data_IF_950283853542
#
_entry.id   IF_950283853542
#
_cell.length_a   1.000
_cell.length_b   1.000
_cell.length_c   1.000
_cell.angle_alpha   90.00
_cell.angle_beta   90.00
_cell.angle_gamma   90.00
#
_symmetry.space_group_name_H-M   'P 1'
#
loop_
_entity.id
_entity.type
_entity.pdbx_description
1 polymer ?
#
# COMPACT_ATOMS: atom_id res chain seq x y z
N UNK A 1 -31.95 36.79 -20.93
CA UNK A 1 -30.92 36.95 -20.52
C UNK A 1 -31.02 36.76 -18.71
N UNK A 2 -29.84 36.28 -17.73
CA UNK A 2 -28.84 35.71 -18.10
C UNK A 2 -28.83 34.74 -17.11
N UNK A 3 -28.14 33.25 -17.00
CA UNK A 3 -27.11 33.12 -17.53
C UNK A 3 -26.58 32.19 -15.39
N UNK A 4 -26.22 31.10 -15.43
CA UNK A 4 -25.78 30.21 -14.38
C UNK A 4 -24.37 30.53 -13.87
N UNK A 5 -24.32 30.72 -12.36
CA UNK A 5 -23.30 30.82 -12.13
C UNK A 5 -23.01 29.43 -11.32
N UNK A 6 -22.13 28.40 -11.88
CA UNK A 6 -21.62 27.34 -11.66
C UNK A 6 -21.01 26.16 -12.45
N UNK A 7 -19.74 27.00 -13.52
CA UNK A 7 -18.64 26.60 -13.41
C UNK A 7 -17.14 27.40 -13.37
N UNK A 8 -16.32 26.98 -12.53
CA UNK A 8 -15.05 27.37 -12.52
C UNK A 8 -13.91 27.23 -11.55
N UNK A 9 -14.15 25.66 -11.67
CA UNK A 9 -13.56 24.98 -10.52
C UNK A 9 -12.30 23.22 -10.80
N UNK A 10 -12.53 23.13 -11.95
CA UNK A 10 -12.71 22.04 -13.34
C UNK A 10 -11.38 22.89 -14.06
N UNK A 11 -11.20 23.62 -14.84
CA UNK A 11 -10.22 24.40 -15.54
C UNK A 11 -8.69 24.50 -14.95
N UNK A 12 -8.85 24.28 -13.39
CA UNK A 12 -7.51 24.84 -12.97
C UNK A 12 -6.62 23.92 -12.66
N UNK A 13 -7.00 22.72 -13.27
CA UNK A 13 -5.99 21.20 -12.61
C UNK A 13 -4.82 20.86 -13.65
N UNK A 14 -5.15 21.50 -15.25
CA UNK A 14 -4.41 20.94 -15.62
C UNK A 14 -3.05 21.97 -16.39
N UNK A 15 -3.21 22.80 -15.66
CA UNK A 15 -2.78 24.22 -16.21
C UNK A 15 -0.91 24.79 -15.14
N UNK A 16 -1.18 23.83 -14.61
CA UNK A 16 0.21 23.81 -13.15
C UNK A 16 1.46 23.20 -13.70
N UNK A 17 1.32 22.17 -15.03
CA UNK A 17 2.28 21.13 -15.13
C UNK A 17 3.44 21.90 -16.66
N UNK A 18 3.28 23.23 -17.10
CA UNK A 18 4.13 23.52 -18.20
C UNK A 18 5.27 24.40 -17.54
N UNK A 19 6.49 24.17 -17.02
CA UNK A 19 8.28 24.88 -17.28
C UNK A 19 8.84 23.75 -16.09
N UNK A 20 9.98 23.51 -16.56
CA UNK A 20 10.88 23.29 -17.23
C UNK A 20 11.76 22.38 -17.90
N UNK A 21 10.96 22.35 -19.17
CA UNK A 21 12.14 21.15 -19.98
C UNK A 21 13.24 22.36 -20.56
N UNK A 22 15.12 22.69 -20.14
CA UNK A 22 16.07 23.46 -20.27
C UNK A 22 16.91 21.96 -21.05
N UNK A 23 16.51 21.62 -22.45
CA UNK A 23 17.97 20.76 -23.19
C UNK A 23 18.97 21.68 -22.77
N UNK A 24 20.10 21.25 -22.83
CA UNK A 24 21.73 21.18 -23.83
C UNK A 24 22.46 20.37 -24.27
N UNK A 25 22.63 20.01 -25.06
CA UNK A 25 23.53 18.93 -25.59
C UNK A 25 24.84 19.62 -25.64
N UNK A 26 25.64 18.45 -25.54
CA UNK A 26 26.91 18.49 -26.54
C UNK A 26 27.93 17.20 -26.38
N UNK A 27 28.04 16.61 -27.92
CA UNK A 27 28.92 15.76 -28.19
C UNK A 27 30.44 15.96 -28.09
N UNK A 28 31.23 15.07 -28.43
CA UNK A 28 32.69 14.62 -29.07
C UNK A 28 33.87 15.48 -27.58
N UNK A 29 35.05 15.35 -27.60
CA UNK A 29 35.92 13.87 -28.50
C UNK A 29 36.93 14.11 -27.05
N UNK A 30 37.04 12.92 -26.96
CA UNK A 30 38.88 12.48 -26.76
C UNK A 30 39.76 12.62 -25.71
N UNK A 31 40.92 11.78 -24.85
CA UNK A 31 42.19 11.38 -24.79
C UNK A 31 42.75 12.13 -23.41
N UNK A 32 43.63 11.36 -22.39
CA UNK A 32 44.58 11.71 -21.94
C UNK A 32 44.15 11.76 -20.35
N UNK A 33 45.11 10.48 -19.63
CA UNK A 33 45.60 10.36 -18.27
C UNK A 33 45.90 11.58 -17.59
N UNK A 34 45.45 12.25 -16.60
CA UNK A 34 46.32 12.30 -15.73
C UNK A 34 45.49 12.84 -14.37
N UNK A 35 45.97 12.03 -12.93
CA UNK A 35 45.69 12.12 -11.60
C UNK A 35 45.43 13.75 -11.14
N UNK A 36 44.16 13.83 -10.52
CA UNK A 36 44.03 15.21 -9.27
C UNK A 36 43.23 14.50 -8.63
N UNK A 37 43.34 14.03 -7.26
CA UNK A 37 42.86 13.78 -6.16
C UNK A 37 41.99 15.37 -5.75
N UNK A 38 39.93 15.07 -6.29
CA UNK A 38 39.69 16.13 -5.47
C UNK A 38 39.37 15.99 -4.72
N UNK A 39 39.07 16.57 -3.54
CA UNK A 39 38.47 16.70 -2.30
C UNK A 39 36.85 16.12 -2.08
N UNK A 40 36.06 16.01 -3.06
CA UNK A 40 35.01 15.39 -3.60
C UNK A 40 34.69 13.53 -2.95
N UNK A 41 35.54 13.25 -3.91
CA UNK A 41 36.18 11.33 -3.51
C UNK A 41 36.34 11.11 -2.24
N UNK A 42 36.82 12.26 -1.58
CA UNK A 42 36.81 11.94 -0.21
C UNK A 42 35.73 12.36 0.78
N UNK A 43 34.88 13.13 0.58
CA UNK A 43 33.70 13.79 1.37
C UNK A 43 32.37 12.60 0.89
N UNK A 44 32.73 11.71 -0.16
CA UNK A 44 31.78 10.59 -0.78
C UNK A 44 32.20 9.36 0.33
N UNK A 45 33.69 9.00 0.33
CA UNK A 45 33.85 8.13 1.00
C UNK A 45 33.60 8.44 2.56
N UNK A 46 33.56 9.70 2.89
CA UNK A 46 33.04 9.97 3.99
C UNK A 46 31.72 9.87 5.00
N UNK A 47 30.80 10.45 3.78
CA UNK A 47 29.20 10.19 4.13
C UNK A 47 28.74 8.96 4.12
N UNK A 48 29.47 8.28 3.53
CA UNK A 48 29.11 6.39 3.68
C UNK A 48 29.40 6.21 4.79
N UNK A 49 30.46 6.14 5.82
CA UNK A 49 31.42 6.20 6.85
C UNK A 49 30.32 6.92 8.25
N UNK A 50 29.42 7.56 7.84
CA UNK A 50 28.29 8.02 8.97
C UNK A 50 26.94 7.41 9.06
N UNK A 51 26.75 6.23 8.80
CA UNK A 51 25.96 5.05 9.18
C UNK A 51 26.07 4.06 9.88
N UNK A 52 26.22 3.94 10.89
CA UNK A 52 26.86 2.51 11.90
C UNK A 52 25.63 2.05 11.52
N UNK A 53 25.63 0.64 10.54
CA UNK A 53 24.10 0.12 11.17
C UNK A 53 24.31 -0.92 9.62
N UNK A 54 23.56 -1.63 9.58
CA UNK A 54 23.48 -2.46 8.12
C UNK A 54 22.62 -1.93 7.24
N UNK A 55 23.35 -1.74 6.24
CA UNK A 55 22.31 -0.90 4.91
C UNK A 55 21.44 -1.03 4.73
N UNK A 56 20.78 -2.44 4.12
CA UNK A 56 19.56 -2.57 4.60
C UNK A 56 18.55 -2.59 5.88
N UNK A 57 18.82 -1.82 6.85
CA UNK A 57 18.00 -2.02 8.35
C UNK A 57 16.83 -1.40 7.92
N UNK A 58 15.87 -1.82 8.34
CA UNK A 58 14.37 -1.55 8.13
C UNK A 58 14.27 0.26 8.17
N UNK A 59 14.83 1.01 9.80
CA UNK A 59 14.80 2.07 10.25
C UNK A 59 15.40 3.06 9.14
N UNK A 60 16.14 2.49 8.07
CA UNK A 60 16.45 3.71 7.14
C UNK A 60 15.92 3.67 6.20
N UNK A 61 14.44 3.24 5.87
CA UNK A 61 13.28 3.42 5.35
C UNK A 61 12.38 4.13 5.86
N UNK A 62 12.23 4.12 6.93
CA UNK A 62 11.16 4.98 8.13
C UNK A 62 10.96 6.35 7.95
N UNK A 63 12.65 6.97 7.43
CA UNK A 63 12.85 8.27 7.40
C UNK A 63 12.09 9.04 6.31
N UNK A 64 11.98 8.85 5.38
CA UNK A 64 11.05 9.25 3.77
C UNK A 64 10.35 9.18 3.59
N UNK A 65 9.45 10.23 3.57
CA UNK A 65 8.02 10.93 3.14
C UNK A 65 7.51 9.75 1.75
N UNK A 66 8.79 10.19 1.15
CA UNK A 66 8.90 9.41 -0.26
C UNK A 66 10.08 8.66 -0.85
N UNK A 67 9.73 7.34 -0.78
CA UNK A 67 10.45 6.49 -1.11
C UNK A 67 10.64 6.22 -2.76
N UNK A 68 11.80 6.29 -3.26
CA UNK A 68 12.25 5.87 -5.19
C UNK A 68 11.55 4.53 -4.82
N UNK A 69 11.08 3.89 -6.08
CA UNK A 69 11.08 2.51 -6.58
C UNK A 69 11.86 1.66 -6.07
N UNK A 70 13.29 2.13 -6.10
CA UNK A 70 14.36 0.89 -5.91
C UNK A 70 14.44 1.27 -4.42
N UNK A 71 14.36 2.44 -3.97
CA UNK A 71 14.12 2.07 -2.12
C UNK A 71 13.01 1.22 -2.09
N UNK A 72 11.99 0.76 -2.60
CA UNK A 72 11.07 0.04 -2.34
C UNK A 72 11.06 -1.39 -2.36
N UNK A 73 11.88 -1.42 -3.51
CA UNK A 73 12.23 -2.66 -3.63
C UNK A 73 13.64 -3.45 -2.47
N UNK A 74 14.00 -2.43 -2.33
CA UNK A 74 15.26 -2.70 -1.53
C UNK A 74 14.30 -2.79 0.00
N UNK A 75 13.48 -2.27 0.40
CA UNK A 75 13.05 -2.11 1.47
C UNK A 75 12.07 -3.84 1.33
N UNK A 76 11.60 -4.05 0.44
CA UNK A 76 10.91 -5.68 0.59
C UNK A 76 11.34 -6.53 0.22
N UNK A 77 12.80 -6.61 -0.42
CA UNK A 77 13.29 -7.72 -1.01
C UNK A 77 15.00 -7.97 -0.05
N UNK A 78 15.69 -6.67 0.09
CA UNK A 78 17.00 -6.90 0.51
C UNK A 78 17.18 -6.57 2.25
N UNK A 79 15.83 -6.14 2.65
CA UNK A 79 15.85 -5.50 3.85
C UNK A 79 16.66 -6.94 4.92
N UNK A 80 17.21 -6.24 5.50
CA UNK A 80 18.37 -7.08 6.83
C UNK A 80 17.36 -7.92 7.66
N UNK A 81 17.99 -9.48 7.99
CA UNK A 81 17.53 -10.17 8.49
C UNK A 81 18.42 -10.74 9.67
N UNK A 82 18.25 -10.41 10.93
CA UNK A 82 19.32 -10.89 12.13
C UNK A 82 19.77 -12.85 11.76
N UNK A 83 20.71 -13.04 12.27
CA UNK A 83 21.12 -14.72 12.29
C UNK A 83 20.18 -15.01 13.29
N UNK A 84 19.37 -16.14 13.27
CA UNK A 84 18.67 -16.97 14.13
C UNK A 84 19.34 -16.85 15.81
N UNK A 85 21.05 -16.87 15.67
CA UNK A 85 21.76 -16.87 16.78
C UNK A 85 21.52 -15.63 17.69
N UNK A 86 21.10 -14.32 16.94
CA UNK A 86 21.40 -12.78 17.08
C UNK A 86 20.90 -13.03 18.57
N UNK A 87 21.63 -11.97 19.57
CA UNK A 87 21.16 -11.51 21.00
C UNK A 87 20.61 -10.38 20.62
N UNK A 88 18.78 -10.30 20.67
CA UNK A 88 18.32 -9.35 20.82
C UNK A 88 18.57 -8.85 21.89
N UNK A 89 17.95 -7.17 22.10
CA UNK A 89 18.34 -6.95 23.16
C UNK A 89 16.75 -6.91 24.28
N UNK A 90 17.42 -6.96 25.55
CA UNK A 90 16.10 -7.43 26.99
C UNK A 90 15.25 -6.03 27.12
N UNK A 91 14.43 -5.81 27.06
CA UNK A 91 13.11 -4.87 27.89
C UNK A 91 12.56 -5.38 29.12
N UNK A 92 12.59 -4.04 30.13
CA UNK A 92 11.98 -4.06 30.74
C UNK A 92 10.52 -3.78 30.78
N UNK A 93 9.11 -5.24 31.15
CA UNK A 93 8.07 -4.95 30.59
C UNK A 93 7.45 -5.39 32.20
N UNK A 94 7.10 -4.27 33.25
CA UNK A 94 6.69 -4.25 34.52
C UNK A 94 7.61 -5.06 35.33
N UNK A 95 7.31 -6.29 36.07
CA UNK A 95 8.01 -7.15 36.90
C UNK A 95 8.42 -8.27 35.40
N UNK A 96 8.57 -8.20 34.12
CA UNK A 96 9.29 -9.42 33.80
C UNK A 96 10.05 -8.87 32.49
N UNK A 97 11.38 -9.39 32.30
CA UNK A 97 11.80 -9.08 31.00
C UNK A 97 12.14 -9.95 29.73
N UNK A 98 11.61 -9.01 28.85
CA UNK A 98 10.99 -10.00 27.43
C UNK A 98 12.44 -9.28 26.21
N UNK A 99 12.15 -10.25 25.22
CA UNK A 99 13.06 -9.52 24.30
C UNK A 99 12.57 -10.44 22.67
N UNK A 100 13.01 -9.89 21.90
CA UNK A 100 12.28 -9.70 20.25
C UNK A 100 12.63 -11.60 20.33
N UNK A 101 11.48 -12.40 20.08
CA UNK A 101 11.97 -13.71 19.21
C UNK A 101 12.00 -14.02 17.94
N UNK A 102 13.08 -14.79 17.39
CA UNK A 102 13.75 -14.86 15.74
C UNK A 102 12.34 -15.84 14.95
N UNK A 103 12.02 -16.47 15.73
CA UNK A 103 10.21 -17.17 15.43
C UNK A 103 9.27 -16.21 14.86
N UNK A 104 9.31 -14.96 15.46
CA UNK A 104 8.43 -13.88 14.68
C UNK A 104 8.33 -13.86 13.20
N UNK A 105 10.06 -13.26 12.86
CA UNK A 105 10.75 -13.65 11.75
C UNK A 105 10.17 -14.79 10.81
N UNK A 106 9.88 -15.58 11.51
CA UNK A 106 9.81 -17.13 10.56
C UNK A 106 8.07 -17.14 10.40
N UNK A 107 7.36 -16.66 11.74
CA UNK A 107 6.03 -16.33 10.83
C UNK A 107 4.99 -15.63 10.39
N UNK A 108 6.20 -14.17 10.49
CA UNK A 108 5.38 -13.08 10.19
C UNK A 108 6.55 -12.31 8.59
N UNK A 109 6.32 -13.35 7.47
CA UNK A 109 7.52 -12.29 5.91
C UNK A 109 7.54 -11.47 6.13
N UNK A 110 6.21 -10.55 6.53
CA UNK A 110 6.35 -9.01 6.47
C UNK A 110 7.05 -8.54 7.41
N UNK A 111 6.81 -8.86 8.20
CA UNK A 111 8.09 -8.48 10.14
C UNK A 111 9.35 -8.43 9.23
N UNK A 112 10.59 -7.48 9.84
CA UNK A 112 11.75 -6.56 9.86
C UNK A 112 11.79 -6.65 11.60
N UNK A 113 13.61 -6.69 11.54
CA UNK A 113 14.09 -6.37 13.17
C UNK A 113 14.72 -5.05 12.41
N UNK A 114 15.08 -3.78 13.38
CA UNK A 114 15.85 -2.80 12.95
C UNK A 114 16.90 -3.07 14.18
N UNK A 115 18.07 -3.13 13.74
CA UNK A 115 19.18 -3.00 14.69
C UNK A 115 19.49 -1.56 15.39
N UNK A 116 19.34 -0.81 14.07
CA UNK A 116 19.51 0.74 14.70
C UNK A 116 18.38 1.11 15.90
N UNK A 117 17.23 0.75 15.36
CA UNK A 117 16.47 1.74 16.22
C UNK A 117 15.67 -0.46 17.49
N UNK A 118 16.24 -0.72 17.39
CA UNK A 118 15.76 -2.23 18.71
C UNK A 118 15.03 -2.21 18.34
N UNK A 119 14.02 -3.04 17.73
CA UNK A 119 12.54 -3.23 17.34
C UNK A 119 12.21 -3.25 16.00
N UNK A 120 10.97 -3.70 15.98
CA UNK A 120 10.19 -4.36 15.08
C UNK A 120 9.41 -3.35 13.88
N UNK A 121 8.99 -3.56 12.86
CA UNK A 121 8.49 -2.82 11.70
C UNK A 121 7.95 -3.93 10.95
N UNK A 122 6.93 -3.41 9.97
CA UNK A 122 5.87 -3.97 9.21
C UNK A 122 6.76 -3.34 7.50
N UNK A 123 7.44 -4.34 7.06
CA UNK A 123 7.49 -3.97 5.78
C UNK A 123 6.93 -2.95 4.73
N UNK A 124 5.52 -3.65 4.76
CA UNK A 124 4.64 -3.54 3.90
C UNK A 124 4.07 -1.52 4.30
N UNK A 125 3.89 -2.04 5.87
CA UNK A 125 3.02 -0.79 6.11
C UNK A 125 4.08 0.24 6.32
N UNK A 126 5.18 0.10 6.49
CA UNK A 126 6.26 1.46 6.39
C UNK A 126 6.21 1.80 5.05
N UNK A 127 5.94 1.33 4.15
CA UNK A 127 6.26 1.96 2.42
C UNK A 127 5.14 1.77 1.79
N UNK A 128 3.94 1.76 2.64
CA UNK A 128 2.90 1.80 1.72
C UNK A 128 1.33 2.22 2.77
N UNK A 129 1.60 2.68 3.75
CA UNK A 129 0.47 3.12 4.93
C UNK A 129 0.59 5.02 5.44
N UNK A 130 0.94 5.42 3.78
CA UNK A 130 0.99 7.23 4.18
C UNK A 130 -0.04 8.18 4.76
N UNK A 131 -1.29 7.28 4.09
CA UNK A 131 -2.62 8.00 5.01
C UNK A 131 -3.15 7.03 6.04
N UNK A 132 -3.36 7.05 7.27
CA UNK A 132 -4.22 6.83 8.16
C UNK A 132 -5.71 5.93 7.62
N UNK A 133 -5.46 4.62 7.42
CA UNK A 133 -7.06 4.04 6.67
C UNK A 133 -8.33 4.11 7.47
N UNK A 134 -8.86 5.22 6.75
CA UNK A 134 -10.55 5.58 7.06
C UNK A 134 -10.90 6.72 7.64
N UNK A 135 -12.14 7.07 7.56
CA UNK A 135 -12.53 8.00 8.45
C UNK A 135 -12.55 8.05 9.46
N UNK A 136 -11.59 8.89 10.12
CA UNK A 136 -11.39 9.05 11.97
C UNK A 136 -9.68 9.08 11.87
N UNK A 137 -8.27 9.86 10.62
CA UNK A 137 -7.61 9.62 10.83
C UNK A 137 -6.64 8.52 11.80
N UNK A 138 -6.88 7.56 11.88
CA UNK A 138 -6.45 6.57 12.94
C UNK A 138 -4.42 6.48 12.87
N UNK A 139 -4.32 6.54 14.03
CA UNK A 139 -2.96 7.01 14.29
C UNK A 139 -1.63 5.48 13.76
N UNK A 140 -1.04 5.92 12.67
CA UNK A 140 -0.19 4.80 12.26
C UNK A 140 1.53 5.12 13.53
N UNK A 141 1.10 4.39 14.25
CA UNK A 141 2.43 4.24 15.45
C UNK A 141 3.20 3.41 15.35
N UNK A 142 3.10 2.33 15.85
CA UNK A 142 3.34 0.97 15.97
C UNK A 142 3.98 0.14 15.24
N UNK A 143 5.10 -0.16 14.74
CA UNK A 143 5.10 -1.22 13.05
C UNK A 143 5.52 -0.23 12.12
N UNK A 144 4.87 0.81 12.05
CA UNK A 144 5.14 1.69 11.09
C UNK A 144 6.15 2.73 11.19
N UNK A 145 5.14 4.12 12.07
CA UNK A 145 6.47 4.81 12.37
C UNK A 145 7.17 4.43 13.46
N UNK A 146 7.09 4.32 14.64
CA UNK A 146 7.70 3.56 15.69
C UNK A 146 7.74 2.33 15.60
N UNK A 147 8.80 1.82 16.26
CA UNK A 147 9.37 0.18 16.82
C UNK A 147 8.19 -0.71 17.32
N UNK A 148 8.03 -1.55 17.39
CA UNK A 148 7.35 -2.44 18.07
C UNK A 148 8.56 -2.81 19.21
N UNK A 149 8.48 -2.41 20.72
CA UNK A 149 9.57 -3.08 21.47
C UNK A 149 8.89 -3.50 22.58
N UNK A 150 7.55 -3.43 22.63
CA UNK A 150 7.00 -4.33 23.90
C UNK A 150 6.16 -5.82 23.28
N UNK A 151 6.42 -7.12 23.77
CA UNK A 151 6.27 -8.59 23.28
C UNK A 151 5.67 -9.11 24.42
N UNK A 152 5.07 -8.10 25.37
CA UNK A 152 4.20 -9.66 26.24
C UNK A 152 3.22 -10.01 25.65
N UNK A 153 2.24 -9.73 24.78
CA UNK A 153 1.61 -10.25 23.92
C UNK A 153 1.90 -9.97 22.23
N UNK A 154 2.83 -10.36 21.86
CA UNK A 154 3.73 -10.43 20.85
C UNK A 154 2.99 -10.57 19.71
N UNK A 155 2.53 -12.13 19.67
CA UNK A 155 1.67 -12.66 18.95
C UNK A 155 0.60 -12.32 18.62
N UNK A 156 -0.37 -11.93 20.15
CA UNK A 156 -1.72 -11.33 19.51
C UNK A 156 -1.82 -9.84 18.91
N UNK A 157 -0.58 -9.07 19.26
CA UNK A 157 -0.62 -8.05 18.52
C UNK A 157 -0.29 -8.00 17.07
N UNK A 158 0.39 -8.94 16.93
CA UNK A 158 0.57 -9.19 15.30
C UNK A 158 0.00 -9.41 14.63
N UNK A 159 -0.80 -10.82 15.37
CA UNK A 159 -1.56 -11.51 14.05
C UNK A 159 -3.48 -10.25 14.23
N UNK A 160 -3.36 -9.30 15.16
CA UNK A 160 -4.12 -8.18 14.66
C UNK A 160 -3.88 -6.84 13.98
N UNK A 161 -2.74 -6.93 14.08
CA UNK A 161 -1.87 -5.93 12.93
C UNK A 161 -2.00 -6.51 11.82
N UNK A 162 -2.09 -7.85 11.25
CA UNK A 162 -2.11 -8.40 9.76
C UNK A 162 -3.78 -8.20 9.49
N UNK A 163 -4.60 -8.37 10.57
CA UNK A 163 -6.03 -8.24 10.56
C UNK A 163 -6.55 -6.79 9.98
N UNK A 164 -5.60 -5.65 10.50
CA UNK A 164 -5.82 -4.26 10.22
C UNK A 164 -6.26 -4.06 8.75
N UNK A 165 -7.33 -2.67 7.94
CA UNK A 165 -7.31 -2.52 7.11
C UNK A 165 -6.30 -1.61 6.25
N UNK A 166 -5.08 -1.28 7.21
CA UNK A 166 -3.76 -0.54 6.07
C UNK A 166 -3.09 -1.29 5.74
N UNK A 167 -2.94 -2.63 7.10
CA UNK A 167 -1.77 -3.56 6.87
C UNK A 167 -2.43 -4.41 5.20
N UNK A 168 -3.81 -4.43 5.33
CA UNK A 168 -4.01 -5.66 4.14
C UNK A 168 -3.53 -4.84 2.32
N UNK A 169 -4.46 -3.77 2.73
CA UNK A 169 -4.45 -2.40 1.47
C UNK A 169 -2.55 -2.29 1.49
N UNK A 170 -2.05 -2.32 2.41
CA UNK A 170 -0.54 -2.40 1.93
C UNK A 170 0.73 -3.52 1.91
N UNK A 171 0.14 -4.79 2.09
CA UNK A 171 -0.04 -5.75 1.43
C UNK A 171 -0.33 -6.16 0.44
N UNK A 172 -1.58 -5.86 -0.53
CA UNK A 172 -2.05 -5.37 -2.17
C UNK A 172 -1.17 -5.03 -2.75
N UNK A 173 -1.01 -3.56 -2.13
CA UNK A 173 0.22 -2.48 -2.71
C UNK A 173 1.30 -3.07 -3.13
N UNK A 174 2.52 -3.65 -2.04
CA UNK A 174 3.31 -4.47 -2.17
C UNK A 174 3.74 -5.77 -3.43
N UNK A 175 2.52 -6.70 -3.18
CA UNK A 175 2.44 -7.49 -4.19
C UNK A 175 2.12 -7.21 -5.67
N UNK A 176 1.79 -5.86 -5.49
CA UNK A 176 1.23 -5.20 -7.16
C UNK A 176 2.45 -4.36 -7.60
N UNK A 177 3.09 -4.30 -6.54
CA UNK A 177 4.36 -3.04 -6.75
C UNK A 177 5.51 -3.95 -7.06
N UNK A 178 5.90 -5.19 -6.38
CA UNK A 178 6.92 -6.39 -6.84
C UNK A 178 6.54 -7.05 -8.33
N UNK A 179 5.38 -7.30 -8.47
CA UNK A 179 4.75 -7.89 -9.56
C UNK A 179 5.18 -6.89 -10.84
N UNK A 180 4.79 -5.66 -10.90
CA UNK A 180 5.29 -4.73 -11.92
C UNK A 180 6.81 -4.40 -11.73
N UNK A 181 7.14 -4.26 -10.75
CA UNK A 181 8.59 -3.91 -11.02
C UNK A 181 9.54 -5.18 -11.29
N UNK A 182 9.35 -6.42 -11.31
CA UNK A 182 9.56 -7.35 -11.79
C UNK A 182 9.65 -7.64 -13.05
N UNK A 183 8.45 -7.29 -13.87
CA UNK A 183 8.24 -7.40 -15.10
C UNK A 183 8.80 -5.90 -16.06
N UNK A 184 9.04 -5.33 -15.10
CA UNK A 184 9.74 -3.89 -15.65
C UNK A 184 8.51 -3.19 -15.93
N UNK A 185 7.52 -3.18 -16.01
CA UNK A 185 6.31 -2.90 -17.21
C UNK A 185 5.81 -1.33 -16.04
N UNK A 186 5.99 -0.45 -16.43
CA UNK A 186 6.01 0.76 -15.96
C UNK A 186 4.50 1.02 -17.17
N UNK A 187 4.44 0.44 -18.26
CA UNK A 187 3.90 0.69 -19.41
C UNK A 187 2.03 -0.15 -18.83
N UNK A 188 2.04 -1.00 -17.74
CA UNK A 188 1.14 -1.60 -17.48
C UNK A 188 -0.13 -0.58 -16.76
N UNK A 189 0.63 0.31 -16.21
CA UNK A 189 -0.54 1.45 -15.62
C UNK A 189 -1.25 1.84 -16.29
N UNK A 190 -0.47 2.56 -17.74
CA UNK A 190 -0.52 3.47 -18.87
C UNK A 190 -1.88 2.53 -19.16
N UNK A 191 -2.03 1.27 -19.42
CA UNK A 191 -2.94 0.19 -20.37
C UNK A 191 -4.14 0.25 -19.29
N UNK A 192 -4.20 0.02 -17.92
CA UNK A 192 -5.34 0.39 -17.35
C UNK A 192 -5.96 1.83 -17.36
N UNK A 193 -5.52 2.69 -17.41
CA UNK A 193 -5.72 3.96 -17.86
C UNK A 193 -6.51 4.27 -19.48
N UNK A 194 -7.85 4.33 -19.32
CA UNK A 194 -8.70 4.44 -20.56
C UNK A 194 -7.97 5.61 -21.63
N UNK A 195 -7.79 5.42 -22.27
CA UNK A 195 -7.10 6.15 -23.37
C UNK A 195 -7.92 6.65 -23.95
N UNK A 196 -9.21 6.71 -23.92
CA UNK A 196 -10.69 7.10 -24.38
C UNK A 196 -11.81 7.42 -23.58
N UNK A 197 -12.13 8.63 -23.91
CA UNK A 197 -13.47 8.68 -23.03
C UNK A 197 -14.95 8.11 -23.08
N UNK A 198 -14.74 6.81 -24.34
CA UNK A 198 -15.76 6.49 -24.51
C UNK A 198 -16.07 5.06 -23.12
N UNK A 199 -14.83 4.65 -22.73
CA UNK A 199 -15.48 3.82 -21.50
C UNK A 199 -15.90 4.56 -20.49
N UNK A 200 -15.55 5.47 -19.57
CA UNK A 200 -16.29 5.73 -18.79
C UNK A 200 -17.83 6.55 -19.37
N UNK A 201 -17.87 7.26 -20.34
CA UNK A 201 -19.18 7.39 -21.44
C UNK A 201 -20.03 6.30 -20.84
N UNK A 202 -19.96 5.34 -21.14
CA UNK A 202 -20.84 4.06 -21.37
C UNK A 202 -21.15 3.69 -20.20
N UNK A 203 -19.93 3.68 -18.88
CA UNK A 203 -20.67 2.89 -17.70
C UNK A 203 -21.07 4.81 -16.88
N UNK A 204 -21.30 5.47 -17.06
CA UNK A 204 -21.96 6.58 -16.70
C UNK A 204 -23.69 6.55 -17.07
N UNK A 205 -23.55 5.99 -18.47
CA UNK A 205 -24.82 5.82 -19.52
C UNK A 205 -25.19 4.56 -18.67
N UNK A 206 -24.54 3.62 -18.21
CA UNK A 206 -25.66 1.96 -18.02
C UNK A 206 -25.87 2.77 -16.12
N UNK A 207 -25.12 3.43 -15.72
CA UNK A 207 -25.06 3.73 -14.30
C UNK A 207 -26.18 4.85 -13.98
N UNK A 208 -26.83 5.64 -15.11
CA UNK A 208 -28.00 6.57 -15.61
C UNK A 208 -29.42 5.40 -15.52
N UNK A 209 -28.87 4.01 -15.84
CA UNK A 209 -30.35 3.09 -15.77
C UNK A 209 -30.61 2.55 -15.00
N UNK A 210 -29.38 2.39 -13.96
CA UNK A 210 -29.57 1.53 -12.97
C UNK A 210 -29.85 2.55 -11.59
N UNK A 211 -29.40 3.88 -11.66
CA UNK A 211 -30.36 5.41 -10.97
C UNK A 211 -30.85 6.53 -11.36
N UNK A 212 -31.75 6.13 -11.61
CA UNK A 212 -32.85 6.51 -12.32
C UNK A 212 -33.67 7.39 -11.22
N UNK A 213 -34.71 8.61 -11.95
CA UNK A 213 -34.93 9.43 -11.23
C UNK A 213 -36.21 9.31 -10.10
N UNK A 214 -36.75 8.19 -11.39
CA UNK A 214 -37.92 7.49 -10.19
C UNK A 214 -37.61 6.75 -8.81
N UNK A 215 -36.30 6.37 -9.00
CA UNK A 215 -35.36 5.14 -8.14
C UNK A 215 -34.76 6.47 -7.27
N UNK A 216 -34.97 7.38 -6.71
CA UNK A 216 -33.54 8.14 -6.24
C UNK A 216 -33.77 7.91 -4.94
N UNK A 217 -34.54 7.12 -3.75
CA UNK A 217 -33.64 6.97 -2.50
C UNK A 217 -33.49 5.57 -2.40
N UNK A 218 -32.70 4.98 -3.04
CA UNK A 218 -31.81 3.83 -3.92
C UNK A 218 -30.60 3.98 -2.26
N UNK A 219 -30.32 3.03 -1.35
CA UNK A 219 -29.53 2.84 -0.58
C UNK A 219 -27.94 2.59 -1.62
N UNK A 220 -26.78 3.27 -0.86
CA UNK A 220 -25.22 3.00 -1.32
C UNK A 220 -24.93 1.95 -1.67
N UNK A 221 -25.30 1.04 -0.63
CA UNK A 221 -24.82 -0.62 -0.88
C UNK A 221 -25.54 -1.23 -1.64
N UNK A 222 -27.42 -1.13 -1.92
CA UNK A 222 -27.37 -1.86 -3.48
C UNK A 222 -27.47 -0.89 -4.20
N UNK A 223 -26.94 0.32 -4.52
CA UNK A 223 -26.07 0.91 -6.25
C UNK A 223 -24.84 -0.04 -6.55
N UNK A 224 -23.88 0.00 -5.45
CA UNK A 224 -23.09 -0.72 -5.97
C UNK A 224 -23.15 -1.83 -5.74
N UNK A 225 -23.75 -2.95 -5.33
CA UNK A 225 -24.49 -4.31 -5.35
C UNK A 225 -24.44 -4.45 -7.27
N UNK A 226 -25.51 -3.58 -7.12
CA UNK A 226 -26.15 -3.28 -9.10
C UNK A 226 -25.12 -2.95 -9.94
N UNK A 227 -24.13 -1.87 -9.80
CA UNK A 227 -22.90 -1.51 -10.32
C UNK A 227 -22.20 -2.55 -10.68
N UNK A 228 -21.61 -3.29 -9.54
CA UNK A 228 -20.85 -4.46 -9.65
C UNK A 228 -21.76 -5.82 -10.52
N UNK A 229 -22.57 -6.09 -10.76
CA UNK A 229 -23.13 -7.58 -11.08
C UNK A 229 -23.01 -6.63 -12.38
N UNK A 230 -23.72 -5.39 -13.00
CA UNK A 230 -23.81 -4.89 -14.27
C UNK A 230 -22.12 -4.62 -15.06
N UNK A 231 -21.40 -4.38 -14.04
CA UNK A 231 -19.82 -4.57 -14.86
C UNK A 231 -19.49 -5.65 -14.88
N UNK A 232 -19.79 -6.66 -14.17
CA UNK A 232 -18.89 -7.93 -13.89
C UNK A 232 -20.43 -9.52 -14.69
N UNK A 233 -20.85 -8.83 -16.02
CA UNK A 233 -22.15 -9.76 -16.65
C UNK A 233 -21.50 -10.92 -16.99
N UNK A 234 -20.03 -11.43 -17.15
CA UNK A 234 -19.78 -12.55 -17.56
C UNK A 234 -19.45 -13.66 -16.72
N UNK A 235 -19.36 -13.19 -15.50
CA UNK A 235 -19.27 -14.05 -13.98
C UNK A 235 -20.74 -14.71 -14.03
N UNK A 236 -20.96 -16.21 -14.08
CA UNK A 236 -22.31 -16.79 -14.12
C UNK A 236 -22.45 -17.53 -12.80
N UNK A 237 -23.03 -16.15 -12.03
CA UNK A 237 -23.36 -16.53 -11.13
C UNK A 237 -24.73 -17.76 -11.05
N UNK A 238 -24.68 -19.12 -10.01
CA UNK A 238 -25.65 -20.08 -10.55
C UNK A 238 -26.59 -19.82 -9.21
N UNK A 239 -28.12 -20.34 -9.54
CA UNK A 239 -28.99 -19.86 -8.80
C UNK A 239 -28.65 -20.75 -7.22
N UNK A 240 -28.46 -21.46 -7.34
CA UNK A 240 -27.74 -23.18 -6.63
C UNK A 240 -26.93 -22.61 -5.22
N UNK A 241 -25.57 -21.70 -5.82
CA UNK A 241 -24.76 -21.03 -4.84
C UNK A 241 -25.48 -19.59 -4.27
N UNK A 242 -25.81 -18.85 -4.67
CA UNK A 242 -26.75 -17.76 -4.55
C UNK A 242 -27.61 -18.42 -3.26
N UNK A 243 -28.10 -19.35 -3.31
CA UNK A 243 -29.25 -20.12 -2.31
C UNK A 243 -28.53 -20.43 -0.87
N UNK A 244 -27.41 -21.12 -1.32
CA UNK A 244 -26.57 -21.68 -0.41
C UNK A 244 -26.21 -21.01 0.71
N UNK A 245 -25.59 -20.05 -0.35
CA UNK A 245 -24.90 -18.27 0.47
C UNK A 245 -26.12 -17.22 1.49
N UNK A 246 -27.32 -17.15 1.17
CA UNK A 246 -28.20 -16.97 1.66
C UNK A 246 -28.59 -17.42 2.81
N UNK A 247 -28.98 -18.86 2.68
CA UNK A 247 -29.11 -20.13 3.63
C UNK A 247 -27.79 -19.80 5.01
N UNK A 248 -27.10 -19.88 4.52
CA UNK A 248 -25.44 -19.10 5.39
C UNK A 248 -25.84 -17.96 6.28
N UNK A 249 -26.01 -17.03 5.50
CA UNK A 249 -26.40 -15.48 5.92
C UNK A 249 -27.44 -15.20 6.58
N UNK A 250 -28.70 -15.70 6.27
CA UNK A 250 -29.75 -15.45 6.75
C UNK A 250 -30.64 -16.52 7.40
N UNK A 251 -30.39 -16.76 8.49
CA UNK A 251 -30.90 -18.24 9.02
C UNK A 251 -32.12 -18.09 10.25
N UNK A 252 -32.35 -16.61 10.32
CA UNK A 252 -33.60 -16.10 10.79
C UNK A 252 -35.01 -16.27 9.70
N UNK A 253 -34.43 -15.65 8.67
CA UNK A 253 -35.32 -15.60 7.69
C UNK A 253 -36.17 -16.37 6.81
N UNK A 254 -36.10 -17.58 6.82
CA UNK A 254 -36.09 -19.05 6.24
C UNK A 254 -36.79 -20.17 7.18
N UNK A 255 -37.68 -19.55 7.99
CA UNK A 255 -38.49 -20.56 8.26
C UNK A 255 -39.49 -21.07 8.03
N UNK A 256 -38.99 -22.01 6.77
CA UNK A 256 -40.65 -22.58 6.21
C UNK A 256 -41.41 -22.80 6.88
N UNK A 257 -42.57 -22.55 7.38
CA UNK A 257 -43.91 -23.25 7.88
C UNK A 257 -44.34 -24.65 6.89
N UNK A 258 -44.24 -26.02 6.99
CA UNK A 258 -44.40 -26.80 6.75
C UNK A 258 -45.90 -26.58 6.22
N UNK A 259 -46.66 -26.43 4.86
CA UNK A 259 -47.79 -26.46 4.41
C UNK A 259 -49.00 -27.74 3.79
N UNK A 260 -47.98 -29.16 4.35
CA UNK A 260 -48.31 -29.97 4.28
C UNK A 260 -49.14 -30.70 5.49
N UNK A 261 -50.57 -29.83 5.34
CA UNK A 261 -52.07 -30.52 6.54
C UNK A 261 -52.97 -31.07 5.36
#
# INVERSE_FOLDING_TARGET
MQQNKRTSKITNFFNSTQKKIITESNDVVDDGQQQSQSDSQRLISTEIKKKSGHLYDIANFVVKHTLQSSEIFNCLKLTWIPDPKYDFPIHAEGKHSRKFQYKYLEIFPWLAYSEINKGAYCKWCVVFAFSGGGSGNQSLNNLVREPMTKYKNAMADLNEHSKTNYHMISSQRAKDFLKNYENGDQTALFSTLPVTSATPERTFSTLKRIKTYLRSTISQERLNGLALTNINKEVNVTMEEIAQDFIKISTRRMQLQDWSK
#
